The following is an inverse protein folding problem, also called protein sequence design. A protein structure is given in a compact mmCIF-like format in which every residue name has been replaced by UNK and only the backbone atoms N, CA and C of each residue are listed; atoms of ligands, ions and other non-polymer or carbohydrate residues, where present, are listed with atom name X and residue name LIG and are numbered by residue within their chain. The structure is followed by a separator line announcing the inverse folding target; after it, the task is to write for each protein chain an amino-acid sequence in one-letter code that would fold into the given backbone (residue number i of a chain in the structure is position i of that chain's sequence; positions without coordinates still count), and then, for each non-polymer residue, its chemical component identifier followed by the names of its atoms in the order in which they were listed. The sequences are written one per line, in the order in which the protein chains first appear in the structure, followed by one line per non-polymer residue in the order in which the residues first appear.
data_IF_202740693920
#
_entry.id   IF_202740693920
#
_cell.length_a   1.000
_cell.length_b   1.000
_cell.length_c   1.000
_cell.angle_alpha   90.00
_cell.angle_beta   90.00
_cell.angle_gamma   90.00
#
_symmetry.space_group_name_H-M   'P 1'
#
loop_
_entity.id
_entity.type
_entity.pdbx_description
1 polymer ?
#
# COMPACT_ATOMS: atom_id res chain seq x y z
N UNK A 1 2.65 -59.78 -25.55
CA UNK A 1 1.62 -58.07 -26.08
C UNK A 1 1.24 -57.81 -24.23
N UNK A 2 2.25 -56.76 -23.70
CA UNK A 2 2.81 -55.86 -22.88
C UNK A 2 1.96 -54.38 -23.07
N UNK A 3 1.21 -54.03 -22.27
CA UNK A 3 0.71 -52.98 -21.82
C UNK A 3 1.43 -51.56 -21.29
N UNK A 4 2.41 -51.02 -21.45
CA UNK A 4 2.71 -49.83 -20.99
C UNK A 4 1.99 -49.00 -20.50
N UNK A 5 1.76 -48.95 -18.73
CA UNK A 5 0.88 -47.94 -17.90
C UNK A 5 1.57 -46.78 -18.13
N UNK A 6 1.00 -45.61 -18.68
CA UNK A 6 1.75 -44.37 -18.55
C UNK A 6 0.80 -43.57 -17.48
N UNK A 7 1.71 -43.75 -16.09
CA UNK A 7 1.40 -42.60 -14.89
C UNK A 7 1.40 -41.24 -15.40
N UNK A 8 -0.09 -41.14 -15.73
CA UNK A 8 -0.06 -39.49 -15.45
C UNK A 8 0.18 -38.85 -14.12
N UNK A 9 1.58 -38.09 -14.28
CA UNK A 9 2.09 -37.08 -13.16
C UNK A 9 1.28 -35.73 -13.37
N UNK A 10 0.60 -36.04 -12.41
CA UNK A 10 -0.34 -34.86 -11.42
C UNK A 10 0.21 -33.74 -11.37
N UNK A 11 0.81 -32.77 -11.74
CA UNK A 11 1.69 -31.68 -11.08
C UNK A 11 0.82 -30.78 -10.38
N UNK A 12 0.63 -30.95 -9.56
CA UNK A 12 -0.19 -29.91 -8.49
C UNK A 12 0.74 -28.43 -8.40
N UNK A 13 0.60 -27.99 -9.56
CA UNK A 13 0.85 -26.26 -9.09
C UNK A 13 -0.16 -26.12 -7.74
N UNK A 14 0.59 -25.94 -6.75
CA UNK A 14 0.33 -25.39 -5.24
C UNK A 14 0.28 -23.94 -5.84
N UNK A 15 -0.50 -23.36 -6.25
CA UNK A 15 -1.18 -21.73 -6.28
C UNK A 15 -0.79 -21.03 -4.29
N UNK A 16 0.72 -20.77 -4.10
CA UNK A 16 1.03 -20.01 -2.96
C UNK A 16 0.31 -19.00 -2.99
N UNK A 17 -0.99 -18.51 -2.25
CA UNK A 17 -1.64 -16.95 -2.18
C UNK A 17 -0.20 -16.43 -2.19
N UNK A 18 -0.04 -15.40 -3.07
CA UNK A 18 0.26 -14.00 -2.72
C UNK A 18 0.26 -13.24 -1.64
N UNK A 19 0.91 -13.26 -0.55
CA UNK A 19 0.45 -12.65 0.64
C UNK A 19 1.66 -11.29 0.74
N UNK A 20 0.65 -9.95 0.03
CA UNK A 20 1.29 -8.93 0.18
C UNK A 20 0.63 -8.51 1.82
N UNK A 21 1.60 -8.69 2.44
CA UNK A 21 1.70 -7.92 3.70
C UNK A 21 1.99 -6.32 4.03
N UNK A 22 1.15 -5.70 4.19
CA UNK A 22 1.82 -4.15 4.19
C UNK A 22 1.22 -3.38 5.24
N UNK A 23 2.76 -3.29 6.35
CA UNK A 23 2.42 -2.80 7.74
C UNK A 23 2.88 -1.42 8.51
N UNK A 24 2.35 -0.99 8.89
CA UNK A 24 2.90 0.23 10.11
C UNK A 24 4.01 0.10 10.75
N UNK A 25 4.56 0.32 11.25
CA UNK A 25 5.64 -0.35 12.63
C UNK A 25 4.94 0.22 13.58
N UNK A 26 4.36 -0.32 14.56
CA UNK A 26 4.40 -0.22 16.30
C UNK A 26 5.80 -0.82 16.33
N UNK A 27 6.77 0.10 17.32
CA UNK A 27 7.63 -0.23 17.65
C UNK A 27 8.33 -1.58 17.94
N UNK A 28 7.69 -2.49 18.25
CA UNK A 28 7.85 -3.85 18.88
C UNK A 28 8.62 -5.00 17.33
N UNK A 29 8.03 -4.18 16.25
CA UNK A 29 8.49 -5.78 15.32
C UNK A 29 9.64 -5.52 14.66
N UNK A 30 10.40 -4.14 14.02
CA UNK A 30 11.40 -4.48 13.16
C UNK A 30 12.95 -4.64 14.68
N UNK A 31 13.88 -5.23 13.80
CA UNK A 31 15.22 -4.96 14.46
C UNK A 31 16.03 -3.69 14.39
N UNK A 32 15.77 -2.82 13.09
CA UNK A 32 15.95 -1.33 13.04
C UNK A 32 14.54 -0.98 13.47
N UNK A 33 15.02 0.28 13.90
CA UNK A 33 14.17 1.27 14.73
C UNK A 33 14.34 2.29 13.89
N UNK A 34 14.31 3.03 12.58
CA UNK A 34 14.57 3.46 11.76
C UNK A 34 13.49 3.29 10.31
N UNK A 35 12.65 2.14 10.69
CA UNK A 35 11.87 1.99 9.57
C UNK A 35 10.32 2.21 10.53
N UNK A 36 9.78 3.44 9.17
CA UNK A 36 8.03 3.27 9.82
C UNK A 36 7.68 3.10 9.10
N UNK A 37 7.44 2.27 8.06
CA UNK A 37 6.66 1.68 7.22
C UNK A 37 7.33 0.67 6.13
N UNK A 38 6.53 -0.59 6.55
CA UNK A 38 7.07 -1.74 5.09
C UNK A 38 6.03 -2.26 4.20
N UNK A 39 6.61 -2.75 2.97
CA UNK A 39 5.42 -4.12 2.97
C UNK A 39 6.45 -5.18 2.23
N UNK A 40 5.81 -6.48 1.91
CA UNK A 40 6.55 -7.35 0.84
C UNK A 40 5.76 -8.12 -0.28
N UNK A 41 6.49 -8.23 -0.79
CA UNK A 41 5.74 -8.81 -2.13
C UNK A 41 7.28 -8.95 -3.12
N UNK A 42 6.72 -9.43 -4.49
CA UNK A 42 7.72 -9.76 -5.47
C UNK A 42 7.48 -8.39 -6.84
N UNK A 43 8.51 -7.57 -6.50
CA UNK A 43 8.26 -6.54 -7.26
C UNK A 43 8.71 -6.45 -8.86
N UNK A 44 10.04 -7.21 -8.89
CA UNK A 44 10.57 -7.24 -10.30
C UNK A 44 10.29 -8.80 -11.08
N UNK A 45 8.98 -9.40 -10.27
CA UNK A 45 8.83 -10.68 -10.83
C UNK A 45 9.83 -11.75 -11.42
N UNK A 46 10.79 -12.11 -10.00
CA UNK A 46 11.86 -12.91 -10.37
C UNK A 46 11.04 -14.36 -9.47
N UNK A 47 10.09 -13.77 -8.43
CA UNK A 47 9.43 -15.37 -7.97
C UNK A 47 9.97 -15.43 -6.38
N UNK A 48 11.02 -14.13 -6.25
CA UNK A 48 11.43 -14.19 -4.69
C UNK A 48 10.65 -12.23 -4.42
N UNK A 49 10.45 -12.41 -2.58
CA UNK A 49 10.08 -11.16 -2.12
C UNK A 49 10.63 -10.58 -1.67
N UNK A 50 10.66 -9.33 -2.00
CA UNK A 50 11.49 -8.14 -1.26
C UNK A 50 10.81 -7.26 -0.54
N UNK A 51 11.13 -6.62 0.53
CA UNK A 51 10.40 -5.94 1.40
C UNK A 51 11.27 -4.64 1.04
N UNK A 52 9.87 -3.64 1.24
CA UNK A 52 10.36 -2.28 0.77
C UNK A 52 9.98 -1.30 2.20
N UNK A 53 10.90 -0.74 2.68
CA UNK A 53 10.82 -0.42 3.45
C UNK A 53 10.40 1.62 3.44
N UNK A 54 10.27 2.52 4.15
CA UNK A 54 10.65 4.02 4.41
C UNK A 54 11.23 3.98 5.66
N UNK A 55 12.61 4.58 5.34
CA UNK A 55 13.52 5.06 6.40
C UNK A 55 13.82 6.10 6.80
N UNK A 56 13.67 6.41 8.05
CA UNK A 56 13.58 7.88 8.55
C UNK A 56 15.44 8.28 8.65
N UNK A 57 16.34 7.57 8.40
CA UNK A 57 17.86 7.82 8.50
C UNK A 57 17.88 8.21 10.45
N UNK A 58 17.25 7.49 11.00
CA UNK A 58 17.66 7.11 12.60
C UNK A 58 17.07 9.01 13.25
N UNK A 59 16.90 9.92 12.64
CA UNK A 59 16.25 10.89 12.96
C UNK A 59 14.28 10.87 12.80
N UNK A 60 13.55 10.32 13.85
CA UNK A 60 12.55 10.47 13.78
C UNK A 60 11.64 11.77 13.77
N UNK A 61 11.28 11.97 12.53
CA UNK A 61 10.69 13.62 12.61
C UNK A 61 8.83 13.04 12.73
N UNK A 62 7.92 14.19 12.90
CA UNK A 62 6.57 14.21 12.37
C UNK A 62 6.33 15.15 11.17
N UNK A 63 5.02 15.05 11.07
CA UNK A 63 4.06 15.58 10.40
C UNK A 63 2.86 16.50 10.63
N UNK A 64 2.83 17.86 10.58
CA UNK A 64 1.78 17.92 11.16
C UNK A 64 0.73 17.24 11.63
N UNK A 65 0.07 16.21 11.11
CA UNK A 65 -0.77 15.01 11.47
C UNK A 65 -0.30 14.19 12.47
N UNK A 66 0.74 14.56 13.04
CA UNK A 66 1.77 13.86 14.06
C UNK A 66 2.45 12.17 13.63
N UNK A 67 1.91 12.35 12.60
CA UNK A 67 2.50 10.58 11.38
C UNK A 67 3.81 10.55 11.74
N UNK A 68 4.95 10.03 11.34
CA UNK A 68 6.05 10.20 11.39
C UNK A 68 6.49 9.66 9.98
N UNK A 69 7.48 10.43 9.38
CA UNK A 69 7.71 10.24 8.08
C UNK A 69 9.60 9.92 7.65
N UNK A 70 10.03 9.48 6.76
CA UNK A 70 11.09 8.89 6.57
C UNK A 70 11.48 10.04 5.27
N UNK A 71 12.89 9.67 5.06
CA UNK A 71 14.02 10.38 3.86
C UNK A 71 13.94 9.33 3.17
N UNK A 72 14.10 8.32 3.41
CA UNK A 72 14.75 7.30 1.77
C UNK A 72 13.33 6.18 1.86
N UNK A 73 13.03 5.42 0.66
CA UNK A 73 12.66 4.53 0.64
C UNK A 73 14.14 2.98 0.23
N UNK A 74 13.89 1.96 0.88
CA UNK A 74 14.55 1.01 0.71
C UNK A 74 14.42 0.15 0.40
N UNK A 75 15.44 -0.78 -0.69
CA UNK A 75 14.37 -2.41 -1.09
C UNK A 75 15.33 -3.50 -0.10
N UNK A 76 15.79 -4.32 0.08
CA UNK A 76 16.22 -5.79 0.83
C UNK A 76 15.22 -6.46 -0.09
N UNK A 77 16.08 -7.40 -0.69
CA UNK A 77 15.97 -9.11 -1.10
C UNK A 77 16.66 -10.04 -0.46
N UNK A 78 17.33 -9.54 0.74
CA UNK A 78 17.60 -10.42 1.83
C UNK A 78 16.72 -10.16 3.28
N UNK A 79 16.30 -11.15 3.27
CA UNK A 79 15.52 -10.36 5.00
C UNK A 79 14.68 -11.90 6.02
N UNK A 80 14.52 -11.69 6.84
CA UNK A 80 13.94 -12.56 7.64
C UNK A 80 12.67 -12.06 8.52
N UNK A 81 11.44 -12.83 8.46
CA UNK A 81 10.51 -12.80 9.20
C UNK A 81 10.69 -13.65 10.50
N UNK A 82 10.84 -13.43 11.55
CA UNK A 82 10.93 -14.41 12.58
C UNK A 82 9.92 -13.81 14.12
N UNK A 83 8.78 -14.54 14.48
CA UNK A 83 8.26 -14.42 15.40
C UNK A 83 7.51 -13.12 15.35
N UNK A 84 7.07 -12.83 13.82
CA UNK A 84 6.82 -11.48 13.40
C UNK A 84 7.41 -10.04 13.47
N UNK A 85 8.58 -10.69 13.54
CA UNK A 85 9.76 -9.63 13.83
C UNK A 85 10.22 -9.48 12.26
N UNK A 86 10.80 -8.13 11.86
CA UNK A 86 11.82 -8.39 10.92
C UNK A 86 12.91 -8.17 10.98
N UNK A 87 13.72 -8.78 10.31
CA UNK A 87 15.40 -9.04 10.69
C UNK A 87 15.83 -8.74 9.01
N UNK A 88 16.54 -7.33 8.91
CA UNK A 88 17.02 -7.00 7.75
C UNK A 88 18.31 -7.71 7.66
N UNK A 89 18.80 -7.66 5.87
CA UNK A 89 20.17 -7.82 5.71
C UNK A 89 20.82 -6.40 6.49
N UNK A 90 22.19 -6.44 5.99
CA UNK A 90 23.10 -5.65 7.01
C UNK A 90 22.79 -4.09 6.21
N UNK A 91 22.72 -4.36 4.69
CA UNK A 91 22.77 -3.20 4.09
C UNK A 91 20.71 -3.00 2.72
N UNK A 92 20.46 -2.49 2.54
CA UNK A 92 19.27 -1.94 1.59
C UNK A 92 19.80 -2.70 -0.03
N UNK A 93 19.77 -3.23 -0.81
CA UNK A 93 19.89 -3.42 -1.89
C UNK A 93 19.79 -2.24 -2.98
N UNK A 94 18.79 -1.67 -2.82
CA UNK A 94 18.83 -0.42 -3.53
C UNK A 94 18.17 1.06 -2.12
N UNK A 95 18.19 2.53 -2.47
CA UNK A 95 17.78 3.15 -1.37
C UNK A 95 17.95 3.99 -2.08
N UNK A 96 16.76 5.30 -2.30
CA UNK A 96 16.09 5.63 -2.58
C UNK A 96 16.15 7.25 -2.25
N UNK A 97 16.71 8.57 -2.06
CA UNK A 97 16.22 9.32 -1.42
C UNK A 97 14.84 10.45 -1.79
N UNK A 98 14.44 10.42 -1.02
CA UNK A 98 12.99 11.06 -0.99
C UNK A 98 13.06 12.27 0.20
N UNK A 99 13.79 12.81 1.24
CA UNK A 99 14.01 13.72 1.77
C UNK A 99 13.09 14.73 1.79
N UNK A 100 13.20 15.26 0.46
CA UNK A 100 12.35 16.47 0.25
C UNK A 100 10.83 16.45 -0.03
N UNK A 101 10.61 14.91 -0.17
CA UNK A 101 9.10 14.54 -0.69
C UNK A 101 8.10 14.13 0.91
N UNK A 102 8.89 13.75 2.14
CA UNK A 102 8.95 13.41 3.56
C UNK A 102 7.95 11.85 3.14
N UNK A 103 8.33 11.03 3.29
CA UNK A 103 7.63 9.23 2.76
C UNK A 103 7.25 9.26 4.06
N UNK A 104 6.04 8.87 4.16
CA UNK A 104 5.58 8.44 5.20
C UNK A 104 4.78 6.94 5.05
N UNK A 105 4.51 6.43 4.19
CA UNK A 105 3.81 4.98 4.35
C UNK A 105 3.92 4.58 2.49
N UNK A 106 4.14 3.19 2.39
CA UNK A 106 4.24 2.19 1.37
C UNK A 106 3.84 1.23 1.08
N UNK A 107 3.04 1.11 0.22
CA UNK A 107 2.07 -0.31 0.06
C UNK A 107 2.60 -0.63 -1.07
N UNK A 108 1.61 -1.94 -1.65
CA UNK A 108 1.85 -2.78 -2.88
C UNK A 108 0.65 -2.88 -3.42
N UNK A 109 0.49 -3.17 -4.62
CA UNK A 109 -0.68 -3.49 -5.30
C UNK A 109 -0.44 -3.43 -6.87
N UNK A 110 -0.93 -3.95 -7.76
CA UNK A 110 -0.96 -3.93 -8.96
C UNK A 110 -2.65 -3.30 -9.51
N UNK A 111 -1.87 -1.73 -9.85
CA UNK A 111 -2.90 -0.83 -9.85
C UNK A 111 -3.48 -0.13 -11.55
N UNK A 112 -2.53 -1.04 -12.51
CA UNK A 112 -2.40 -0.26 -13.95
C UNK A 112 -3.08 -2.04 -14.74
N UNK A 113 -3.18 -2.94 -13.91
CA UNK A 113 -3.28 -4.33 -14.53
C UNK A 113 -2.47 -4.76 -15.34
N UNK A 114 -1.23 -4.46 -14.99
CA UNK A 114 0.08 -5.13 -16.03
C UNK A 114 0.47 -6.45 -15.45
N UNK A 115 -0.18 -6.72 -14.44
CA UNK A 115 0.12 -8.39 -13.60
C UNK A 115 1.34 -8.20 -12.90
N UNK A 116 1.88 -6.99 -12.22
CA UNK A 116 3.13 -6.78 -11.36
C UNK A 116 2.87 -6.09 -10.65
N UNK A 117 3.33 -5.96 -9.05
CA UNK A 117 3.04 -5.26 -8.16
C UNK A 117 3.54 -3.43 -8.28
N UNK A 118 2.74 -2.53 -8.56
CA UNK A 118 3.48 -0.90 -8.34
C UNK A 118 3.23 -0.79 -6.81
N UNK A 119 4.57 0.04 -6.33
CA UNK A 119 5.16 0.59 -5.43
C UNK A 119 4.60 1.59 -4.87
N UNK A 120 3.31 2.07 -4.20
CA UNK A 120 2.60 3.30 -3.78
C UNK A 120 3.43 3.69 -2.31
N UNK A 121 3.66 5.00 -2.49
CA UNK A 121 4.34 5.61 -1.65
C UNK A 121 3.28 6.80 -1.38
N UNK A 122 3.39 7.18 0.06
CA UNK A 122 2.03 8.59 0.33
C UNK A 122 3.72 9.34 0.51
N UNK A 123 3.58 10.66 0.33
CA UNK A 123 4.43 11.26 0.35
C UNK A 123 3.58 13.10 1.05
N UNK A 124 4.53 13.94 1.86
CA UNK A 124 3.79 15.04 2.20
C UNK A 124 4.59 16.07 1.23
N UNK A 125 3.96 16.90 0.36
CA UNK A 125 4.69 17.71 -0.14
C UNK A 125 3.43 18.31 -1.03
N UNK A 126 4.32 19.67 -1.64
CA UNK A 126 3.30 20.62 -2.41
C UNK A 126 3.81 19.89 -3.79
N UNK A 127 2.27 19.95 -4.77
CA UNK A 127 2.40 19.66 -6.12
C UNK A 127 2.65 21.04 -7.03
N UNK A 128 2.87 20.98 -8.56
CA UNK A 128 2.58 21.97 -9.44
C UNK A 128 1.38 22.74 -9.71
N UNK A 129 0.28 21.90 -9.76
CA UNK A 129 -1.24 21.91 -9.64
C UNK A 129 -1.83 22.26 -8.54
N UNK A 130 -1.71 22.18 -7.53
CA UNK A 130 -1.74 22.10 -5.76
C UNK A 130 -1.06 22.48 -4.82
N UNK A 131 -0.77 23.89 -4.40
CA UNK A 131 0.11 24.95 -3.86
C UNK A 131 0.00 24.30 -2.84
N UNK A 132 -0.57 23.39 -1.91
CA UNK A 132 -0.70 22.91 -0.72
C UNK A 132 0.11 21.96 -0.13
N UNK A 133 0.70 21.94 1.05
CA UNK A 133 1.15 20.95 1.46
C UNK A 133 -0.20 19.89 2.18
N UNK A 134 0.41 18.68 1.50
CA UNK A 134 -0.91 17.81 2.36
C UNK A 134 -0.52 16.43 1.77
N UNK A 135 -1.12 15.42 2.01
CA UNK A 135 -0.41 13.88 1.72
C UNK A 135 -0.94 14.24 0.19
N UNK A 136 0.00 13.38 -0.39
CA UNK A 136 -0.16 12.54 -1.92
C UNK A 136 0.39 11.19 -1.87
N UNK A 137 -0.68 10.37 -2.68
CA UNK A 137 -0.42 8.91 -3.03
C UNK A 137 0.89 8.87 -4.60
N UNK A 138 1.81 8.65 -4.78
CA UNK A 138 2.52 8.68 -5.38
C UNK A 138 2.86 6.95 -5.60
N UNK A 139 3.04 6.96 -7.04
CA UNK A 139 3.19 4.91 -7.73
C UNK A 139 3.91 5.25 -8.78
N UNK A 140 4.90 3.96 -8.48
CA UNK A 140 6.07 3.67 -9.37
C UNK A 140 6.07 2.31 -9.90
N UNK A 141 6.28 2.12 -10.91
CA UNK A 141 6.71 0.48 -10.78
C UNK A 141 8.41 0.08 -10.62
N UNK A 142 8.75 -0.76 -9.91
CA UNK A 142 10.12 -1.49 -10.34
C UNK A 142 10.54 -1.78 -11.56
N UNK A 143 11.36 -1.05 -11.93
CA UNK A 143 12.21 -1.70 -13.27
C UNK A 143 13.82 -1.24 -13.48
N UNK A 144 14.47 -2.43 -13.50
CA UNK A 144 16.05 -2.28 -13.31
C UNK A 144 16.65 -1.58 -12.28
N UNK A 145 16.25 -2.02 -10.96
CA UNK A 145 16.48 -1.37 -9.91
C UNK A 145 16.70 0.06 -9.86
N UNK A 146 15.54 0.58 -10.51
CA UNK A 146 14.95 1.83 -10.68
C UNK A 146 13.19 2.11 -10.23
N UNK A 147 13.13 2.93 -9.64
CA UNK A 147 11.85 3.53 -9.47
C UNK A 147 11.33 4.25 -10.90
N UNK A 148 10.35 3.80 -11.25
CA UNK A 148 10.19 4.24 -12.86
C UNK A 148 8.62 4.65 -12.53
N UNK A 149 8.67 6.49 -12.82
CA UNK A 149 6.80 6.76 -12.33
C UNK A 149 6.05 6.52 -12.87
N UNK A 150 4.86 5.88 -12.30
CA UNK A 150 3.67 5.63 -13.18
C UNK A 150 2.59 6.70 -12.81
N UNK A 151 2.40 7.13 -11.82
CA UNK A 151 1.50 8.63 -11.06
C UNK A 151 2.22 8.90 -10.21
N UNK A 152 2.85 10.86 -10.17
CA UNK A 152 3.10 11.56 -9.66
C UNK A 152 2.32 12.26 -8.95
N UNK A 153 1.55 11.71 -8.36
CA UNK A 153 0.31 12.26 -7.77
C UNK A 153 0.02 13.37 -7.18
N UNK A 154 -1.31 14.21 -8.27
CA UNK A 154 -1.54 15.71 -7.99
C UNK A 154 -2.76 15.64 -6.88
N UNK A 155 -3.59 14.98 -6.33
CA UNK A 155 -4.46 14.36 -5.65
C UNK A 155 -5.38 14.18 -5.64
N UNK A 156 -6.03 13.26 -5.11
CA UNK A 156 -7.71 12.98 -5.10
C UNK A 156 -8.76 13.78 -4.94
N UNK A 157 -9.72 13.55 -5.25
CA UNK A 157 -10.61 13.92 -5.01
C UNK A 157 -10.62 15.35 -4.04
N UNK A 158 -10.19 14.90 -2.57
CA UNK A 158 -10.40 15.77 -1.54
C UNK A 158 -9.11 15.28 -0.62
N UNK A 159 -8.74 16.12 0.22
CA UNK A 159 -7.62 15.29 1.24
C UNK A 159 -7.97 13.97 2.08
N UNK A 160 -6.93 13.28 1.76
CA UNK A 160 -6.99 12.14 2.83
C UNK A 160 -6.35 11.77 3.83
N UNK A 161 -7.23 11.04 4.73
CA UNK A 161 -6.04 10.83 5.99
C UNK A 161 -5.39 9.98 5.92
N UNK A 162 -6.01 8.27 5.36
CA UNK A 162 -4.92 7.45 5.12
C UNK A 162 -6.21 6.76 3.77
N UNK A 163 -5.06 5.70 3.24
CA UNK A 163 -5.41 4.71 2.26
C UNK A 163 -5.11 2.82 2.04
N UNK A 164 -5.57 2.13 1.87
CA UNK A 164 -5.73 1.17 1.36
C UNK A 164 -5.53 0.39 -0.19
N UNK A 165 -4.70 -0.19 -0.58
CA UNK A 165 -5.01 -0.56 -1.95
C UNK A 165 -5.11 -2.05 -1.94
N UNK A 166 -6.65 -2.46 -2.57
CA UNK A 166 -6.82 -3.87 -2.46
C UNK A 166 -8.04 -3.67 -3.70
N UNK A 167 -7.92 -5.28 -4.34
CA UNK A 167 -9.13 -5.44 -5.43
C UNK A 167 -9.72 -5.85 -4.53
N UNK A 168 -10.75 -4.96 -5.10
CA UNK A 168 -12.68 -5.03 -4.48
C UNK A 168 -13.41 -5.75 -5.48
N UNK A 169 -13.35 -6.06 -6.66
CA UNK A 169 -14.35 -6.66 -7.19
C UNK A 169 -13.63 -8.01 -7.89
N UNK A 170 -12.77 -8.70 -7.57
CA UNK A 170 -11.46 -9.43 -7.95
C UNK A 170 -11.39 -10.05 -9.67
N UNK A 171 -10.99 -8.57 -10.03
CA UNK A 171 -10.68 -8.15 -11.77
C UNK A 171 -9.14 -8.32 -11.43
N UNK A 172 -8.18 -8.65 -10.04
CA UNK A 172 -6.84 -8.87 -10.09
C UNK A 172 -6.06 -7.02 -10.29
N UNK A 173 -6.74 -6.10 -10.45
CA UNK A 173 -6.68 -4.73 -10.08
C UNK A 173 -6.92 -4.18 -9.23
N UNK A 174 -5.89 -3.54 -8.45
CA UNK A 174 -6.12 -2.59 -6.98
C UNK A 174 -6.63 -1.59 -7.17
N UNK A 175 -8.07 -1.46 -6.66
CA UNK A 175 -8.07 -0.23 -6.03
C UNK A 175 -7.57 1.13 -5.01
N UNK A 176 -7.63 2.31 -5.37
CA UNK A 176 -7.67 2.90 -4.17
C UNK A 176 -8.35 3.03 -2.93
N UNK A 177 -8.36 2.43 -1.69
CA UNK A 177 -9.76 2.72 -1.11
C UNK A 177 -9.73 3.90 -0.02
N UNK A 178 -9.86 5.05 0.04
CA UNK A 178 -9.57 6.48 0.64
C UNK A 178 -10.29 6.88 2.01
N UNK A 179 -9.49 6.98 3.22
CA UNK A 179 -10.52 8.18 4.06
C UNK A 179 -10.65 9.57 3.66
N UNK A 180 -11.70 9.92 3.27
CA UNK A 180 -11.77 11.44 2.81
C UNK A 180 -12.28 12.37 3.84
N UNK A 181 -11.59 13.81 3.97
CA UNK A 181 -11.98 14.93 4.72
C UNK A 181 -13.29 15.38 3.65
N UNK A 182 -14.27 15.72 4.47
CA UNK A 182 -15.40 16.05 3.66
C UNK A 182 -15.18 17.81 4.25
N UNK A 183 -15.92 18.44 3.27
CA UNK A 183 -15.88 20.50 3.72
C UNK A 183 -16.28 20.43 5.59
N UNK A 184 -17.43 19.94 5.78
CA UNK A 184 -17.66 19.73 7.21
C UNK A 184 -17.12 18.86 8.44
N UNK A 185 -15.98 18.07 8.02
CA UNK A 185 -15.18 17.61 8.46
C UNK A 185 -15.26 16.36 8.96
N UNK A 186 -16.81 16.00 8.24
CA UNK A 186 -16.62 14.39 8.44
C UNK A 186 -15.44 13.92 7.36
N UNK A 187 -16.24 12.43 7.68
CA UNK A 187 -14.95 11.13 7.10
C UNK A 187 -15.98 10.25 5.94
N UNK A 188 -15.23 10.00 4.62
CA UNK A 188 -16.04 8.87 4.02
C UNK A 188 -15.15 8.47 3.47
N UNK A 189 -15.62 7.05 3.11
CA UNK A 189 -14.63 6.22 2.18
C UNK A 189 -15.21 6.31 0.81
N UNK A 190 -13.90 6.84 0.16
CA UNK A 190 -14.01 6.83 -1.47
C UNK A 190 -13.19 5.90 -2.39
N UNK A 191 -13.53 5.77 -2.99
CA UNK A 191 -12.80 4.14 -4.03
C UNK A 191 -12.85 4.77 -5.16
N UNK A 192 -11.21 4.37 -5.79
CA UNK A 192 -10.75 5.20 -7.02
C UNK A 192 -9.70 3.83 -8.11
N UNK A 193 -10.48 3.90 -9.11
CA UNK A 193 -9.71 3.14 -10.30
C UNK A 193 -8.83 3.72 -11.24
N UNK A 194 -7.85 2.95 -11.64
CA UNK A 194 -7.43 3.32 -12.50
C UNK A 194 -7.78 3.41 -13.71
N UNK A 195 -7.48 4.78 -14.60
CA UNK A 195 -8.59 4.68 -16.13
C UNK A 195 -7.12 4.59 -16.91
N UNK A 196 -5.57 4.37 -16.77
CA UNK A 196 -4.54 4.16 -17.74
C UNK A 196 -3.91 5.68 -18.04
N UNK A 197 -4.35 6.39 -17.28
CA UNK A 197 -3.50 7.74 -17.03
C UNK A 197 -3.28 8.31 -15.57
N UNK A 198 -4.38 8.13 -14.41
CA UNK A 198 -4.43 8.54 -13.31
C UNK A 198 -5.73 7.83 -12.80
N UNK A 199 -6.28 8.28 -11.40
CA UNK A 199 -7.16 7.71 -10.83
C UNK A 199 -8.76 8.45 -10.88
N UNK A 200 -9.50 7.89 -11.35
CA UNK A 200 -11.19 8.45 -11.33
C UNK A 200 -11.79 8.41 -9.81
N UNK A 201 -12.33 8.75 -9.71
CA UNK A 201 -13.43 8.73 -8.40
C UNK A 201 -14.35 7.48 -9.05
N UNK A 202 -14.40 6.25 -8.33
CA UNK A 202 -15.77 4.81 -9.23
C UNK A 202 -16.51 5.42 -8.22
N UNK A 203 -16.54 4.99 -6.90
CA UNK A 203 -17.57 5.08 -6.04
C UNK A 203 -17.24 6.00 -4.28
N UNK A 204 -18.44 6.28 -3.70
CA UNK A 204 -18.29 6.80 -2.67
C UNK A 204 -19.23 6.73 -1.78
N UNK A 205 -19.09 6.26 -0.44
CA UNK A 205 -19.50 5.67 0.85
C UNK A 205 -21.01 6.93 0.82
N UNK A 206 -21.94 6.37 1.12
CA UNK A 206 -23.22 7.09 1.31
C UNK A 206 -23.19 7.67 3.26
N UNK A 207 -23.12 7.22 4.01
CA UNK A 207 -22.57 6.74 5.31
C UNK A 207 -21.12 8.12 5.45
N UNK A 208 -21.65 8.75 6.23
CA UNK A 208 -20.32 9.71 6.86
C UNK A 208 -20.18 9.80 8.34
N UNK A 209 -18.82 10.09 8.51
CA UNK A 209 -18.58 9.76 10.35
C UNK A 209 -18.13 10.99 10.64
N UNK A 210 -17.83 10.89 12.06
CA UNK A 210 -17.08 12.23 12.76
C UNK A 210 -15.54 11.50 12.95
N UNK A 211 -15.14 10.01 12.85
CA UNK A 211 -14.06 9.47 12.91
C UNK A 211 -13.99 8.21 12.22
N UNK A 212 -13.07 8.29 10.93
CA UNK A 212 -13.17 7.08 10.62
C UNK A 212 -11.73 6.63 10.15
N UNK A 213 -11.13 5.27 10.47
CA UNK A 213 -9.92 4.54 10.19
C UNK A 213 -9.85 3.09 9.92
N UNK A 214 -9.16 2.89 9.07
CA UNK A 214 -8.87 1.13 8.89
C UNK A 214 -8.22 0.73 10.13
N UNK A 215 -8.74 -0.29 10.31
CA UNK A 215 -8.27 -1.58 11.28
C UNK A 215 -6.97 -1.79 10.80
N UNK A 216 -5.45 -1.34 11.18
CA UNK A 216 -4.69 -2.13 11.40
C UNK A 216 -3.93 -3.14 11.62
N UNK A 217 -4.76 -3.74 12.71
CA UNK A 217 -4.59 -5.25 13.37
C UNK A 217 -5.02 -6.39 12.33
N UNK A 218 -5.48 -6.02 11.12
CA UNK A 218 -6.32 -6.67 10.12
C UNK A 218 -6.00 -6.44 8.74
N UNK A 219 -5.40 -7.38 8.08
CA UNK A 219 -5.00 -7.08 6.63
C UNK A 219 -6.14 -7.04 5.37
N UNK A 220 -7.24 -7.54 5.85
CA UNK A 220 -8.41 -6.81 5.20
C UNK A 220 -8.90 -5.64 5.14
N UNK A 221 -10.17 -5.09 4.79
CA UNK A 221 -10.75 -3.67 4.94
C UNK A 221 -11.51 -3.59 5.78
N UNK A 222 -11.13 -3.68 7.04
CA UNK A 222 -11.90 -2.90 8.48
C UNK A 222 -12.06 -1.66 8.51
N UNK A 223 -12.44 -1.14 9.17
CA UNK A 223 -13.04 -0.05 9.87
C UNK A 223 -13.12 0.19 11.52
N UNK A 224 -12.47 1.15 11.66
CA UNK A 224 -12.79 1.71 13.17
C UNK A 224 -14.04 2.84 12.87
N UNK A 225 -15.25 3.18 12.55
CA UNK A 225 -16.04 4.27 12.68
C UNK A 225 -16.30 4.80 13.71
N UNK A 226 -16.27 5.76 14.10
CA UNK A 226 -16.86 6.51 15.51
C UNK A 226 -16.63 6.00 16.79
N UNK A 227 -15.39 5.14 17.06
CA UNK A 227 -15.14 3.93 17.73
C UNK A 227 -15.53 2.51 17.89
N UNK A 228 -16.17 2.41 16.75
CA UNK A 228 -16.77 0.80 16.57
C UNK A 228 -16.14 0.21 15.23
N UNK A 229 -15.88 -1.51 15.15
CA UNK A 229 -15.35 -1.56 14.42
C UNK A 229 -16.58 -2.06 13.19
N UNK A 230 -16.53 -1.59 11.97
CA UNK A 230 -17.22 -1.88 11.10
C UNK A 230 -17.11 -2.80 9.83
N UNK A 231 -17.33 -3.66 9.25
CA UNK A 231 -17.48 -4.24 7.86
C UNK A 231 -17.33 -3.46 6.92
N UNK A 232 -16.68 -3.71 5.74
CA UNK A 232 -16.95 -2.45 4.43
C UNK A 232 -16.90 -3.74 3.62
N UNK A 233 -18.40 -3.73 2.77
CA UNK A 233 -18.33 -4.33 1.65
C UNK A 233 -18.50 -3.98 0.20
N UNK A 234 -18.32 -4.25 -0.88
CA UNK A 234 -18.56 -3.60 -1.93
C UNK A 234 -19.60 -4.76 -3.04
N UNK A 235 -20.61 -4.44 -3.22
CA UNK A 235 -22.07 -4.76 -3.61
C UNK A 235 -22.98 -4.20 -4.44
N UNK A 236 -22.83 -4.44 -5.71
CA UNK A 236 -23.51 -3.97 -7.19
C UNK A 236 -22.81 -2.74 -6.96
N UNK A 237 -21.77 -2.57 -7.34
CA UNK A 237 -21.17 -0.60 -7.37
C UNK A 237 -21.74 0.28 -6.24
N UNK A 238 -21.80 0.09 -4.95
CA UNK A 238 -22.21 0.42 -3.62
C UNK A 238 -21.25 0.01 -2.43
N UNK A 239 -20.65 0.94 -1.66
CA UNK A 239 -20.13 0.54 -0.42
C UNK A 239 -20.73 0.52 0.98
N UNK A 240 -21.14 -0.34 1.22
CA UNK A 240 -21.78 -0.95 2.68
C UNK A 240 -20.86 -0.69 3.87
N UNK A 241 -21.32 0.12 5.02
CA UNK A 241 -20.09 -0.34 6.30
C UNK A 241 -21.89 -0.58 7.13
N UNK A 242 -20.93 -1.94 7.49
CA UNK A 242 -21.77 -2.57 8.72
C UNK A 242 -21.14 -2.63 9.94
#
# INVERSE_FOLDING_TARGET
MGGKLYKKLMIFICMVPVLISCNKVSDSNISNKDIISYCTGDIDSDGTYELIAVNDGGERKKLPTKEAYGKFVEIYKEFTIDDGKIILGSEPDYSFDFSNMKPSKVQLGDVDGDGKLDISIVMYKKVKFHNALAKRPFFYNFKYGKLVPLWLGSRLSRPFDDFKLADIDNDKVSEIISIEELEDKNRVLAVYKWNGFGFDLFIQSHEEFKKLMFDSTVTEIKLIADGKEREVKFIDGKILIE
#
